data_IF_963744263231
#
_entry.id   IF_963744263231
#
_cell.length_a   1.000
_cell.length_b   1.000
_cell.length_c   1.000
_cell.angle_alpha   90.00
_cell.angle_beta   90.00
_cell.angle_gamma   90.00
#
_symmetry.space_group_name_H-M   'P 1'
#
loop_
_entity.id
_entity.type
_entity.pdbx_description
1 polymer ?
#
# COMPACT_ATOMS: atom_id res chain seq x y z
N UNK A 1 47.93 0.61 -37.71
CA UNK A 1 46.48 -0.31 -37.85
C UNK A 1 45.80 -0.15 -36.78
N UNK A 2 44.64 0.22 -37.21
CA UNK A 2 43.57 1.27 -36.08
C UNK A 2 42.65 0.24 -35.17
N UNK A 3 42.02 0.82 -33.69
CA UNK A 3 41.02 -0.18 -32.81
C UNK A 3 41.73 -0.74 -31.93
N UNK A 4 41.21 -0.48 -30.56
CA UNK A 4 40.01 0.26 -30.00
C UNK A 4 38.91 -0.72 -29.41
N UNK A 5 38.74 -0.75 -28.21
CA UNK A 5 37.91 -1.01 -27.51
C UNK A 5 38.11 -1.22 -25.87
N UNK A 6 37.83 -0.68 -24.67
CA UNK A 6 36.54 -0.09 -24.87
C UNK A 6 35.08 -0.97 -24.21
N UNK A 7 34.96 -0.89 -22.40
CA UNK A 7 33.83 -1.21 -22.28
C UNK A 7 33.31 -2.54 -21.63
N UNK A 8 32.99 -2.57 -20.28
CA UNK A 8 32.18 -3.82 -19.64
C UNK A 8 31.51 -2.87 -18.20
N UNK A 9 31.11 -2.46 -18.02
CA UNK A 9 29.89 -1.55 -16.77
C UNK A 9 29.18 -2.62 -16.50
N UNK A 10 29.16 -3.42 -15.45
CA UNK A 10 28.20 -4.26 -14.55
C UNK A 10 26.85 -3.38 -14.72
N UNK A 11 25.96 -3.42 -16.02
CA UNK A 11 24.53 -3.38 -15.72
C UNK A 11 23.58 -2.49 -14.85
N UNK A 12 23.58 -1.92 -14.47
CA UNK A 12 22.62 -1.18 -13.85
C UNK A 12 21.47 -1.89 -14.07
N UNK A 13 20.40 -1.61 -13.05
CA UNK A 13 19.24 -2.36 -13.17
C UNK A 13 18.61 -1.31 -13.51
N UNK A 14 17.93 -1.50 -15.05
CA UNK A 14 16.71 -0.46 -15.42
C UNK A 14 15.46 -0.43 -14.77
N UNK A 15 14.91 0.36 -14.70
CA UNK A 15 13.31 0.98 -13.70
C UNK A 15 12.57 -0.57 -14.29
N UNK A 16 12.20 -1.28 -13.50
CA UNK A 16 11.60 -2.46 -13.65
C UNK A 16 10.37 -1.86 -13.88
N UNK A 17 9.75 -1.86 -15.31
CA UNK A 17 8.65 -1.53 -15.04
C UNK A 17 7.41 -2.31 -14.24
N UNK A 18 7.02 -1.11 -13.48
CA UNK A 18 5.65 -1.15 -12.90
C UNK A 18 4.56 -1.96 -13.64
N UNK A 19 3.80 -3.22 -13.13
CA UNK A 19 2.82 -3.87 -14.40
C UNK A 19 2.14 -3.17 -14.20
N UNK A 20 1.28 -2.55 -15.27
CA UNK A 20 -0.16 -1.82 -15.51
C UNK A 20 -0.71 -2.43 -14.93
N UNK A 21 -1.39 -2.10 -13.61
CA UNK A 21 -2.31 -2.48 -12.92
C UNK A 21 -3.34 -2.16 -13.94
N UNK A 22 -4.10 -3.43 -14.80
CA UNK A 22 -4.92 -3.65 -16.11
C UNK A 22 -6.57 -3.10 -15.22
N UNK A 23 -6.65 -2.82 -14.22
CA UNK A 23 -8.08 -2.08 -13.75
C UNK A 23 -8.03 -0.39 -13.88
N UNK A 24 -7.70 -0.10 -14.49
CA UNK A 24 -8.25 1.92 -15.07
C UNK A 24 -9.50 1.85 -15.19
N UNK A 25 -10.55 1.33 -14.41
CA UNK A 25 -11.82 0.96 -13.95
C UNK A 25 -12.39 1.81 -13.16
N UNK A 26 -11.40 2.75 -12.27
CA UNK A 26 -12.14 3.92 -10.56
C UNK A 26 -11.23 5.09 -11.46
N UNK A 27 -12.45 5.80 -11.78
CA UNK A 27 -11.60 7.17 -11.95
C UNK A 27 -11.71 7.51 -10.74
N UNK A 28 -10.03 8.25 -10.23
CA UNK A 28 -9.99 8.74 -8.97
C UNK A 28 -11.34 9.61 -8.92
N UNK A 29 -11.51 9.57 -7.26
CA UNK A 29 -12.53 11.26 -7.04
C UNK A 29 -11.76 12.14 -7.83
N UNK A 30 -12.79 12.47 -9.02
CA UNK A 30 -12.41 13.18 -9.95
C UNK A 30 -10.89 14.30 -10.01
N UNK A 31 -10.38 14.44 -11.12
CA UNK A 31 -9.87 15.73 -10.71
C UNK A 31 -10.11 16.65 -10.38
N UNK A 32 -11.27 17.16 -10.65
CA UNK A 32 -12.04 18.08 -9.95
C UNK A 32 -12.27 18.13 -8.39
N UNK A 33 -11.79 17.07 -7.36
CA UNK A 33 -11.74 17.71 -5.57
C UNK A 33 -10.89 18.44 -5.90
N UNK A 34 -9.15 18.43 -6.41
CA UNK A 34 -8.72 19.61 -6.30
C UNK A 34 -9.14 20.73 -6.40
N UNK A 35 -10.46 21.04 -6.79
CA UNK A 35 -11.24 22.38 -7.38
C UNK A 35 -11.46 22.93 -5.78
N UNK A 36 -10.72 23.36 -4.68
CA UNK A 36 -11.17 24.29 -4.03
C UNK A 36 -10.84 24.25 -2.48
N UNK A 37 -9.78 23.19 -2.39
CA UNK A 37 -9.81 22.93 -0.72
C UNK A 37 -8.09 22.42 -1.06
N UNK A 38 -7.68 22.49 -0.09
CA UNK A 38 -5.89 22.11 -0.09
C UNK A 38 -6.05 20.89 0.47
N UNK A 39 -5.69 19.88 -0.27
CA UNK A 39 -5.17 18.43 0.35
C UNK A 39 -4.19 18.50 2.12
N UNK A 40 -4.74 17.85 2.84
CA UNK A 40 -4.42 17.73 4.10
C UNK A 40 -3.18 16.97 4.09
N UNK A 41 -3.19 16.33 3.50
CA UNK A 41 -2.08 14.78 3.16
C UNK A 41 -2.61 13.59 2.72
N UNK A 42 -1.57 12.51 2.61
CA UNK A 42 -1.95 11.23 2.17
C UNK A 42 -1.73 10.13 2.91
N UNK A 43 -2.87 9.45 3.23
CA UNK A 43 -2.38 7.92 3.88
C UNK A 43 -2.16 6.84 2.84
N UNK A 44 -1.31 6.36 3.24
CA UNK A 44 -0.96 4.74 2.53
C UNK A 44 -1.49 3.93 3.25
N UNK A 45 -1.93 3.05 2.75
CA UNK A 45 -2.88 2.07 3.31
C UNK A 45 -2.71 0.13 2.98
N UNK A 46 -1.84 -0.57 4.11
CA UNK A 46 -2.26 -1.60 3.37
C UNK A 46 -3.47 -2.19 3.62
N UNK A 47 -3.79 -3.44 2.76
CA UNK A 47 -4.92 -4.56 2.14
C UNK A 47 -5.31 -5.02 3.69
N UNK A 48 -5.09 -6.41 3.05
CA UNK A 48 -4.72 -7.53 4.10
C UNK A 48 -4.55 -7.29 5.37
N UNK A 49 -5.40 -7.64 6.52
CA UNK A 49 -4.67 -7.55 7.83
C UNK A 49 -4.84 -5.60 8.48
N UNK A 50 -5.66 -4.93 7.50
CA UNK A 50 -5.34 -4.09 7.61
C UNK A 50 -6.88 -2.99 7.99
N UNK A 51 -7.40 -3.44 6.61
CA UNK A 51 -8.47 -2.91 6.13
C UNK A 51 -9.62 -3.99 6.10
N UNK A 52 -9.50 -5.31 5.35
CA UNK A 52 -9.94 -6.56 5.44
C UNK A 52 -9.31 -7.48 6.49
N UNK A 53 -9.84 -8.37 6.31
CA UNK A 53 -9.42 -9.94 7.41
C UNK A 53 -8.24 -10.59 6.60
N UNK A 54 -7.00 -10.42 7.32
CA UNK A 54 -6.07 -11.19 7.10
C UNK A 54 -6.34 -12.96 6.99
N UNK A 55 -6.61 -13.75 5.67
CA UNK A 55 -6.76 -14.82 5.18
C UNK A 55 -5.67 -15.15 4.59
N UNK A 56 -4.25 -15.26 4.36
CA UNK A 56 -3.12 -15.32 3.46
C UNK A 56 -3.27 -15.31 2.35
N UNK A 57 -4.20 -16.14 1.75
CA UNK A 57 -4.26 -15.96 -0.37
C UNK A 57 -5.85 -15.85 -0.68
N UNK A 58 -6.62 -14.88 0.17
CA UNK A 58 -7.40 -14.51 -0.42
C UNK A 58 -7.91 -14.56 -2.15
N UNK A 59 -8.47 -15.39 -2.37
CA UNK A 59 -8.85 -15.67 -3.74
C UNK A 59 -10.03 -15.67 -4.09
N UNK A 60 -11.13 -16.38 -3.20
CA UNK A 60 -12.26 -15.60 -3.55
C UNK A 60 -12.98 -14.27 -3.31
N UNK A 61 -13.39 -13.87 -4.09
CA UNK A 61 -14.22 -12.16 -3.75
C UNK A 61 -15.08 -12.54 -2.71
N UNK A 62 -15.90 -13.61 -2.52
CA UNK A 62 -16.97 -13.66 -1.85
C UNK A 62 -16.71 -13.51 0.05
N UNK A 63 -15.09 -13.74 0.17
CA UNK A 63 -14.35 -14.11 1.50
C UNK A 63 -13.94 -12.58 2.03
N UNK A 64 -14.28 -11.14 1.16
CA UNK A 64 -13.74 -9.84 1.35
C UNK A 64 -14.42 -9.30 2.82
N UNK A 65 -13.87 -9.44 3.83
CA UNK A 65 -14.56 -8.65 5.28
C UNK A 65 -14.24 -8.09 5.36
N UNK A 66 -14.83 -6.19 5.34
CA UNK A 66 -14.09 -5.69 6.21
C UNK A 66 -13.82 -5.44 7.45
N UNK A 67 -12.60 -4.97 7.94
CA UNK A 67 -12.34 -5.15 9.87
C UNK A 67 -13.40 -3.87 10.27
N UNK A 68 -13.58 -4.14 11.58
CA UNK A 68 -14.09 -3.30 12.51
C UNK A 68 -13.27 -2.06 12.39
N UNK A 69 -14.56 -0.76 12.53
CA UNK A 69 -13.88 0.33 12.42
C UNK A 69 -12.96 1.24 11.25
N UNK A 70 -13.00 0.38 10.05
CA UNK A 70 -12.40 0.47 8.95
C UNK A 70 -12.83 1.44 8.35
N UNK A 71 -14.14 1.01 7.73
CA UNK A 71 -15.02 1.89 7.38
C UNK A 71 -15.56 3.46 7.92
N UNK A 72 -15.06 3.75 9.26
CA UNK A 72 -15.18 4.70 9.97
C UNK A 72 -14.33 5.54 9.72
N UNK A 73 -13.15 4.76 10.19
CA UNK A 73 -11.34 5.91 9.99
C UNK A 73 -11.25 6.10 8.50
N UNK A 74 -11.39 5.39 7.42
CA UNK A 74 -11.62 5.83 5.61
C UNK A 74 -12.29 7.18 5.64
N UNK A 75 -13.83 6.85 6.38
CA UNK A 75 -14.73 8.32 6.18
C UNK A 75 -14.12 9.45 6.78
N UNK A 76 -13.74 9.08 7.65
CA UNK A 76 -13.36 10.18 8.56
C UNK A 76 -12.08 11.05 7.91
N UNK A 77 -11.03 10.16 7.73
CA UNK A 77 -9.47 10.69 6.82
C UNK A 77 -10.23 11.42 5.63
N UNK A 78 -11.40 11.06 4.54
CA UNK A 78 -11.61 11.27 3.59
C UNK A 78 -12.32 12.65 3.80
N UNK A 79 -13.38 12.61 5.16
CA UNK A 79 -13.95 13.86 5.38
C UNK A 79 -13.23 15.08 5.93
N UNK A 80 -11.88 14.95 6.04
CA UNK A 80 -10.78 15.56 6.18
C UNK A 80 -10.08 16.22 5.46
N UNK A 81 -10.43 15.57 4.01
CA UNK A 81 -9.68 16.52 2.89
C UNK A 81 -8.00 15.33 3.14
N UNK A 82 -7.91 14.18 3.25
CA UNK A 82 -6.91 13.39 3.26
C UNK A 82 -7.59 12.86 1.95
N UNK A 83 -6.07 12.11 1.14
CA UNK A 83 -5.96 11.30 -0.13
C UNK A 83 -5.84 10.04 1.01
N UNK A 84 -6.62 9.16 0.10
CA UNK A 84 -6.54 7.84 0.75
C UNK A 84 -5.87 6.72 -0.70
N UNK A 85 -4.79 6.00 0.22
CA UNK A 85 -4.06 5.40 -1.60
C UNK A 85 -3.53 3.68 -0.93
N UNK A 86 -4.28 2.45 -1.51
CA UNK A 86 -4.02 1.36 -1.55
C UNK A 86 -2.68 0.91 -1.51
N UNK A 87 -2.32 0.10 -0.64
CA UNK A 87 -0.26 -0.40 -0.85
C UNK A 87 -0.04 -1.51 -0.66
N UNK A 88 -0.37 -2.73 -1.63
CA UNK A 88 -0.29 -4.24 -0.84
C UNK A 88 0.16 -5.26 -1.85
N UNK A 89 1.53 -5.89 -1.13
CA UNK A 89 1.86 -7.11 -1.40
C UNK A 89 0.62 -8.37 -1.83
N UNK A 90 0.99 -9.12 -2.69
CA UNK A 90 0.22 -9.72 -3.86
C UNK A 90 1.37 -10.90 -4.06
N UNK A 91 1.91 -11.56 -3.12
CA UNK A 91 2.91 -12.67 -3.55
C UNK A 91 2.04 -13.82 -4.09
N UNK A 92 0.97 -14.29 -3.65
CA UNK A 92 0.47 -15.13 -3.98
C UNK A 92 0.86 -15.18 -5.71
N UNK A 93 0.23 -14.52 -6.25
CA UNK A 93 0.52 -14.24 -7.63
C UNK A 93 1.88 -14.94 -8.19
N UNK A 94 2.81 -14.63 -7.76
CA UNK A 94 4.22 -15.51 -7.75
C UNK A 94 4.42 -16.58 -7.55
N UNK A 95 3.92 -17.00 -5.80
CA UNK A 95 3.84 -18.21 -5.52
C UNK A 95 2.73 -19.26 -6.22
N UNK A 96 2.03 -18.68 -7.27
CA UNK A 96 1.03 -19.41 -7.99
C UNK A 96 -0.21 -20.28 -7.03
N UNK A 97 -0.89 -19.04 -5.63
CA UNK A 97 -1.25 -19.20 -5.11
C UNK A 97 -2.95 -19.55 -5.68
N UNK A 98 -2.96 -18.09 -6.68
CA UNK A 98 -3.92 -17.72 -7.23
C UNK A 98 -3.59 -16.99 -8.40
N UNK A 99 -4.70 -16.77 -9.16
CA UNK A 99 -4.38 -16.68 -10.64
C UNK A 99 -4.72 -15.17 -11.25
N UNK A 100 -4.06 -14.23 -11.85
CA UNK A 100 -4.42 -12.68 -11.85
C UNK A 100 -6.14 -12.69 -11.84
N UNK A 101 -6.49 -13.72 -12.50
CA UNK A 101 -8.39 -13.19 -12.73
C UNK A 101 -8.85 -13.26 -11.16
N UNK A 102 -8.30 -14.41 -10.35
CA UNK A 102 -9.05 -14.61 -9.12
C UNK A 102 -8.94 -13.21 -8.07
N UNK A 103 -7.42 -12.82 -8.64
CA UNK A 103 -7.28 -11.15 -8.01
C UNK A 103 -7.77 -10.29 -8.28
N UNK A 104 -7.98 -9.81 -9.41
CA UNK A 104 -8.32 -8.79 -10.06
C UNK A 104 -10.37 -9.16 -9.15
N UNK A 105 -10.63 -10.33 -9.40
CA UNK A 105 -11.68 -10.12 -9.05
C UNK A 105 -12.17 -10.10 -7.78
N UNK A 106 -11.07 -10.36 -6.41
CA UNK A 106 -11.00 -9.86 -4.71
C UNK A 106 -11.15 -8.29 -5.23
N UNK A 107 -10.60 -7.85 -5.74
CA UNK A 107 -9.81 -6.48 -6.22
C UNK A 107 -11.26 -5.47 -6.03
N UNK A 108 -12.11 -6.12 -7.51
CA UNK A 108 -13.17 -5.76 -7.37
C UNK A 108 -14.65 -5.62 -6.51
N UNK A 109 -14.33 -6.84 -5.62
CA UNK A 109 -15.06 -6.83 -4.64
C UNK A 109 -14.76 -6.12 -3.46
N UNK A 110 -13.25 -5.94 -2.88
CA UNK A 110 -12.65 -5.24 -2.27
C UNK A 110 -13.34 -3.62 -2.87
N UNK A 111 -12.96 -3.03 -3.70
CA UNK A 111 -13.48 -2.05 -4.00
C UNK A 111 -15.06 -1.66 -3.90
N UNK A 112 -16.01 -2.76 -4.20
CA UNK A 112 -16.93 -2.48 -4.71
C UNK A 112 -17.32 -2.76 -3.04
N UNK A 113 -17.09 -3.75 -2.14
CA UNK A 113 -17.31 -3.12 -0.07
C UNK A 113 -17.35 -1.99 0.09
N UNK A 114 -16.45 -1.23 0.19
CA UNK A 114 -16.25 -0.03 0.47
C UNK A 114 -16.53 1.27 -0.05
N UNK A 115 -17.03 0.97 -1.89
CA UNK A 115 -17.64 1.89 -2.18
C UNK A 115 -19.27 1.87 -2.14
N UNK A 116 -19.95 0.01 -1.60
CA UNK A 116 -21.05 0.23 -0.44
C UNK A 116 -21.33 1.20 0.74
N UNK A 117 -19.81 1.18 1.27
CA UNK A 117 -20.02 2.09 2.46
C UNK A 117 -20.08 3.75 2.03
N UNK A 118 -19.69 3.82 1.04
CA UNK A 118 -19.48 5.40 0.89
C UNK A 118 -17.61 6.06 1.01
N UNK A 119 -17.33 4.65 1.10
CA UNK A 119 -15.67 4.81 0.93
C UNK A 119 -15.35 4.73 -0.60
N UNK A 120 -14.15 5.76 -1.03
CA UNK A 120 -13.72 6.04 -2.56
C UNK A 120 -12.23 6.32 -2.21
N UNK A 121 -11.31 5.11 -2.68
CA UNK A 121 -9.78 5.33 -2.36
C UNK A 121 -9.21 6.57 -3.66
N UNK A 122 -8.49 6.89 -3.46
CA UNK A 122 -7.66 8.23 -4.32
C UNK A 122 -7.36 6.66 -5.78
N UNK A 123 -6.37 6.54 -4.84
CA UNK A 123 -5.21 5.43 -5.57
C UNK A 123 -5.31 4.35 -5.25
N UNK A 124 -4.59 3.18 -6.04
CA UNK A 124 -4.12 1.85 -5.23
C UNK A 124 -3.00 1.05 -6.14
N UNK A 125 -1.97 0.59 -5.63
CA UNK A 125 -1.53 -0.45 -6.14
C UNK A 125 -0.83 -1.86 -5.54
N UNK A 126 -0.46 -2.75 -6.22
CA UNK A 126 -0.09 -3.92 -5.70
C UNK A 126 1.05 -4.61 -6.73
N UNK A 127 1.83 -4.88 -5.42
CA UNK A 127 3.19 -6.00 -5.60
C UNK A 127 2.58 -7.60 -6.29
N UNK A 128 2.81 -7.96 -7.51
CA UNK A 128 2.43 -9.38 -7.66
C UNK A 128 4.37 -10.40 -7.69
N UNK A 129 5.11 -9.68 -6.96
CA UNK A 129 6.10 -10.45 -7.05
C UNK A 129 6.83 -10.94 -5.85
N UNK A 130 7.97 -12.24 -6.50
CA UNK A 130 8.36 -12.72 -4.80
C UNK A 130 9.63 -13.28 -5.14
N UNK A 131 11.19 -13.00 -4.88
CA UNK A 131 12.33 -13.61 -5.30
C UNK A 131 12.37 -15.27 -5.40
N UNK A 132 11.40 -15.67 -4.24
CA UNK A 132 11.17 -17.30 -4.05
C UNK A 132 9.65 -17.76 -5.05
N UNK A 133 9.36 -16.69 -5.71
CA UNK A 133 8.47 -17.07 -6.79
C UNK A 133 8.73 -19.14 -7.33
N UNK A 134 7.35 -18.72 -7.64
CA UNK A 134 7.48 -20.50 -8.48
C UNK A 134 6.81 -20.00 -10.09
N UNK A 135 6.28 -18.86 -10.19
CA UNK A 135 5.53 -18.49 -11.79
C UNK A 135 6.67 -17.87 -12.26
N UNK A 136 6.73 -18.14 -13.89
CA UNK A 136 7.76 -17.57 -14.16
C UNK A 136 7.10 -16.00 -14.89
N UNK A 137 8.59 -14.99 -14.66
CA UNK A 137 8.13 -13.45 -14.93
C UNK A 137 7.64 -12.55 -13.75
N UNK A 138 6.71 -13.70 -12.69
CA UNK A 138 6.47 -13.04 -11.21
C UNK A 138 7.87 -13.24 -10.00
N UNK A 139 8.82 -14.25 -10.55
CA UNK A 139 9.79 -14.26 -9.76
C UNK A 139 11.39 -13.55 -9.49
N UNK A 140 10.74 -12.78 -9.02
CA UNK A 140 11.76 -11.91 -9.24
C UNK A 140 11.96 -10.44 -7.82
N UNK A 141 13.26 -10.12 -7.87
CA UNK A 141 13.67 -9.11 -6.85
C UNK A 141 12.78 -7.90 -7.13
N UNK A 142 11.90 -6.70 -6.79
CA UNK A 142 11.50 -5.59 -7.71
C UNK A 142 11.31 -4.23 -6.18
N UNK A 143 11.84 -3.36 -6.57
CA UNK A 143 11.60 -2.25 -5.74
C UNK A 143 10.15 -1.80 -5.78
N UNK A 144 9.14 -2.32 -6.21
CA UNK A 144 7.31 -2.49 -6.23
C UNK A 144 7.12 -3.16 -4.62
N UNK A 145 7.53 -4.81 -3.87
CA UNK A 145 7.30 -5.18 -3.27
C UNK A 145 7.46 -4.54 -1.52
N UNK A 146 6.61 -4.22 -0.79
CA UNK A 146 7.20 -3.23 0.35
C UNK A 146 8.07 -4.38 0.88
N UNK A 147 8.88 -3.59 1.44
CA UNK A 147 9.62 -2.26 2.26
C UNK A 147 10.01 -1.74 0.97
N UNK A 148 10.11 -2.14 -0.45
CA UNK A 148 10.17 -1.04 -1.71
C UNK A 148 9.02 -0.48 -1.95
N UNK A 149 9.79 1.06 -2.29
CA UNK A 149 9.14 2.54 -2.51
C UNK A 149 8.39 2.56 -3.50
N UNK A 150 8.57 1.68 -4.81
CA UNK A 150 7.65 2.43 -5.85
C UNK A 150 6.43 2.34 -6.45
N UNK A 151 5.70 1.67 -5.48
CA UNK A 151 3.84 1.51 -5.44
C UNK A 151 3.66 2.94 -4.66
N UNK A 152 4.46 3.08 -3.87
CA UNK A 152 4.13 4.85 -3.00
C UNK A 152 4.67 5.73 -4.42
N UNK A 153 5.74 5.95 -4.76
CA UNK A 153 6.22 6.84 -5.80
C UNK A 153 5.53 6.75 -6.89
N UNK A 154 5.15 5.63 -7.05
CA UNK A 154 4.09 5.52 -8.39
C UNK A 154 2.57 6.51 -7.89
N UNK A 155 1.92 6.49 -6.95
CA UNK A 155 0.82 7.41 -6.59
C UNK A 155 1.13 8.22 -6.01
N UNK A 156 2.04 8.70 -5.55
CA UNK A 156 2.49 10.20 -5.36
C UNK A 156 2.59 10.95 -6.90
N UNK A 157 3.23 10.65 -8.00
CA UNK A 157 3.32 10.74 -9.15
C UNK A 157 2.16 10.60 -9.84
N UNK A 158 1.45 10.07 -9.45
CA UNK A 158 0.04 10.50 -10.42
C UNK A 158 -1.15 10.72 -9.77
N UNK A 159 -1.20 11.38 -8.56
CA UNK A 159 -2.01 11.77 -8.00
C UNK A 159 -1.33 13.50 -7.61
N UNK A 160 0.07 13.69 -8.20
CA UNK A 160 0.69 15.07 -8.68
C UNK A 160 0.49 15.56 -6.78
N UNK A 161 0.95 14.99 -6.01
CA UNK A 161 0.76 14.78 -4.44
C UNK A 161 2.19 15.49 -4.32
N UNK A 162 2.26 17.01 -4.00
CA UNK A 162 3.79 18.27 -3.48
C UNK A 162 4.29 17.18 -2.25
N UNK A 163 6.16 17.25 -2.59
CA UNK A 163 6.30 16.77 -1.37
C UNK A 163 6.19 17.25 0.10
N UNK A 164 5.89 18.67 -0.64
CA UNK A 164 5.21 19.08 1.15
C UNK A 164 4.45 18.47 2.02
N UNK A 165 3.46 17.65 1.37
CA UNK A 165 2.73 17.15 1.63
C UNK A 165 2.57 16.11 3.01
N UNK A 166 1.88 15.99 4.02
CA UNK A 166 2.17 15.36 4.86
C UNK A 166 1.76 13.81 4.69
N UNK A 167 2.59 12.94 4.96
CA UNK A 167 2.72 11.18 3.93
C UNK A 167 2.02 10.46 5.58
N UNK A 168 1.81 9.38 5.63
CA UNK A 168 1.12 8.63 6.76
C UNK A 168 1.38 6.65 5.95
N UNK A 169 1.63 5.81 6.96
CA UNK A 169 1.74 4.43 6.29
C UNK A 169 0.76 4.06 7.32
N UNK A 170 -0.54 3.30 7.11
CA UNK A 170 -0.72 2.02 8.27
C UNK A 170 -0.68 0.92 7.47
N UNK A 171 -0.64 -0.16 8.32
CA UNK A 171 0.05 -1.76 7.52
C UNK A 171 0.00 -2.03 9.01
N UNK A 172 0.03 -3.40 8.90
CA UNK A 172 -0.11 -4.53 9.97
C UNK A 172 1.18 -5.25 10.19
N UNK A 173 2.37 -5.17 9.25
CA UNK A 173 3.75 -5.52 9.12
C UNK A 173 4.61 -4.33 9.11
N UNK A 174 6.12 -5.33 9.61
CA UNK A 174 7.03 -4.17 9.98
C UNK A 174 7.44 -3.84 8.20
N UNK A 175 7.28 -4.33 6.92
CA UNK A 175 7.23 -4.17 6.16
C UNK A 175 6.98 -2.81 5.51
N UNK A 176 5.22 -2.71 6.13
CA UNK A 176 5.07 -1.49 5.73
C UNK A 176 5.42 -0.39 6.58
N UNK A 177 5.86 -0.24 7.74
CA UNK A 177 6.72 0.50 8.34
C UNK A 177 7.82 1.00 8.14
N UNK A 178 8.17 0.38 7.15
CA UNK A 178 9.78 0.15 6.27
C UNK A 178 9.30 1.12 5.12
N UNK A 179 8.65 1.04 4.56
CA UNK A 179 8.03 1.21 3.28
C UNK A 179 7.85 2.95 3.79
N UNK A 180 7.05 3.32 4.97
CA UNK A 180 6.97 4.32 5.10
C UNK A 180 7.59 5.60 5.51
N UNK A 181 8.64 4.81 6.50
CA UNK A 181 9.94 5.47 7.07
C UNK A 181 10.75 5.44 6.03
N UNK A 182 10.66 5.00 4.62
CA UNK A 182 11.63 5.39 2.89
C UNK A 182 10.70 6.41 2.15
N UNK A 183 9.84 6.44 2.77
CA UNK A 183 9.05 7.81 1.97
C UNK A 183 8.15 8.67 2.40
N UNK A 184 9.29 8.98 4.23
CA UNK A 184 9.22 9.93 4.83
C UNK A 184 8.00 10.31 5.31
N UNK A 185 6.98 9.26 5.51
CA UNK A 185 5.86 8.92 5.63
C UNK A 185 6.10 8.49 7.63
N UNK A 186 5.04 9.54 8.24
CA UNK A 186 4.60 8.73 9.64
C UNK A 186 3.77 7.35 9.53
N UNK A 187 4.44 6.87 10.37
CA UNK A 187 3.76 4.97 10.49
C UNK A 187 3.22 4.47 11.42
N UNK A 188 1.95 3.79 11.38
CA UNK A 188 1.04 3.36 12.29
C UNK A 188 0.78 1.60 12.10
N UNK A 189 1.26 1.18 12.79
CA UNK A 189 1.56 -0.29 13.12
C UNK A 189 0.07 -0.77 13.75
N UNK A 190 -1.21 -1.33 12.63
CA UNK A 190 -1.95 -1.71 13.59
C UNK A 190 -1.98 -2.94 14.35
N UNK A 191 -3.19 -3.09 15.55
CA UNK A 191 -2.76 -4.85 16.12
C UNK A 191 -3.60 -5.75 15.14
N UNK A 192 -4.62 -5.54 14.37
CA UNK A 192 -5.45 -6.31 13.32
C UNK A 192 -4.12 -7.25 12.53
N UNK A 193 -4.57 -8.45 12.21
CA UNK A 193 -3.95 -9.10 10.71
C UNK A 193 -2.76 -9.44 11.79
N UNK A 194 -1.51 -9.12 11.32
CA UNK A 194 -0.09 -9.71 11.74
C UNK A 194 0.63 -8.78 12.93
N UNK A 195 -0.28 -7.65 13.06
CA UNK A 195 0.17 -6.78 13.44
C UNK A 195 0.49 -6.85 15.23
N UNK A 196 0.09 -7.72 16.24
CA UNK A 196 1.11 -8.08 16.88
C UNK A 196 2.23 -8.77 17.14
N UNK A 197 2.38 -10.00 16.30
CA UNK A 197 3.66 -10.63 15.78
C UNK A 197 4.33 -9.97 15.78
N UNK A 198 3.72 -8.87 14.53
CA UNK A 198 4.74 -8.01 13.51
C UNK A 198 5.73 -6.84 14.97
N UNK A 199 4.53 -6.91 15.44
CA UNK A 199 5.08 -5.56 16.75
C UNK A 199 6.42 -6.33 17.47
N UNK A 200 6.21 -7.37 17.95
CA UNK A 200 7.48 -8.29 18.49
C UNK A 200 8.57 -8.83 17.82
N UNK A 201 8.63 -8.65 16.31
CA UNK A 201 9.60 -8.83 15.13
C UNK A 201 10.54 -7.73 15.38
N UNK A 202 9.89 -6.47 15.14
CA UNK A 202 9.60 -5.40 14.97
C UNK A 202 11.07 -4.74 15.99
N UNK A 203 10.49 -4.66 17.56
CA UNK A 203 11.16 -4.75 18.58
C UNK A 203 12.55 -5.26 18.96
N UNK A 204 12.54 -6.80 18.42
CA UNK A 204 13.87 -7.30 18.17
C UNK A 204 15.01 -6.80 17.16
N UNK A 205 14.08 -6.19 16.18
CA UNK A 205 15.27 -5.82 15.35
C UNK A 205 15.41 -4.26 15.00
N UNK A 206 15.06 -3.70 16.54
CA UNK A 206 15.30 -2.35 16.06
C UNK A 206 14.80 -1.60 15.47
N UNK A 207 13.32 -1.60 14.95
CA UNK A 207 12.43 -1.14 14.13
C UNK A 207 11.41 -0.86 14.99
N UNK A 208 10.89 0.50 14.63
CA UNK A 208 9.52 0.60 15.87
C UNK A 208 8.57 1.67 14.89
N UNK A 209 7.26 1.32 14.77
CA UNK A 209 6.49 2.51 14.10
C UNK A 209 6.82 3.59 15.27
N UNK A 210 5.96 4.65 14.33
CA UNK A 210 5.78 5.95 15.21
C UNK A 210 5.12 5.72 16.58
N UNK A 211 3.74 4.83 15.90
CA UNK A 211 2.69 4.11 16.96
C UNK A 211 2.22 3.33 16.57
N UNK A 212 1.39 2.26 18.09
CA UNK A 212 1.06 1.37 18.03
C UNK A 212 -0.98 0.97 18.05
N UNK A 213 -1.53 0.89 16.86
CA UNK A 213 -3.07 0.96 17.63
C UNK A 213 -3.80 0.21 17.39
N UNK A 214 -4.96 -0.25 18.00
CA UNK A 214 -5.78 -1.25 17.83
C UNK A 214 -6.37 -1.70 16.79
N UNK A 215 -6.68 -0.78 15.80
CA UNK A 215 -7.13 -0.73 14.32
C UNK A 215 -7.17 0.49 13.57
N UNK A 216 -7.41 0.98 12.35
CA UNK A 216 -7.90 1.76 11.45
C UNK A 216 -8.65 2.74 12.23
N UNK A 217 -9.47 2.17 13.01
CA UNK A 217 -10.62 3.91 13.32
C UNK A 217 -9.81 4.69 13.73
N UNK A 218 -8.61 4.17 15.15
CA UNK A 218 -7.72 4.52 16.28
C UNK A 218 -6.82 5.46 15.62
N UNK A 219 -6.20 4.95 14.18
CA UNK A 219 -5.41 4.99 12.95
C UNK A 219 -5.76 6.57 13.05
N UNK A 220 -7.15 6.62 12.66
CA UNK A 220 -7.52 7.55 11.88
C UNK A 220 -7.62 8.96 13.00
N UNK A 221 -8.23 8.40 13.98
CA UNK A 221 -8.31 9.24 15.31
C UNK A 221 -7.09 10.04 15.12
N UNK A 222 -5.52 9.20 15.62
CA UNK A 222 -4.99 9.53 15.74
C UNK A 222 -4.19 10.31 14.80
N UNK A 223 -4.05 10.31 13.39
CA UNK A 223 -3.54 10.61 12.55
C UNK A 223 -4.61 12.15 11.63
N UNK A 224 -5.70 12.38 12.22
CA UNK A 224 -6.51 13.71 12.48
C UNK A 224 -6.15 14.50 13.43
N UNK A 225 -5.72 14.30 14.71
CA UNK A 225 -5.26 14.55 15.60
C UNK A 225 -3.78 15.20 16.22
N UNK A 226 -2.82 15.67 14.73
CA UNK A 226 -2.18 15.82 14.57
C UNK A 226 -0.70 14.29 14.58
N UNK A 227 -0.89 13.53 14.99
CA UNK A 227 0.05 12.25 15.05
C UNK A 227 1.15 12.64 16.35
N UNK A 228 1.00 12.99 17.03
CA UNK A 228 2.34 13.42 17.95
C UNK A 228 2.63 12.29 18.42
N UNK A 229 3.84 12.39 18.31
CA UNK A 229 4.52 11.10 18.79
C UNK A 229 4.90 10.68 20.19
N UNK A 230 4.09 9.29 20.86
CA UNK A 230 3.71 8.67 22.04
C UNK A 230 5.10 8.32 22.76
#
# INVERSE_FOLDING_TARGET
MQRGAGEGDPGGAGPVALVPSPLEDAPPRGAGHLRGGAVRGIVFLDRDGTLIEETGYLRDPAEVRILPGAVEGLRRLAGKGYLLAVVSNQAGLARGKFTRDEMDSVHRAFLSEFRKEGVAFDAWEYCPHHPDGVVPGLRTACGCRKPGTAMAESILFRLGVPESCPRWMVGDKMSDIALGARIGARTVLVATGYGREEREKGERMGVAPDVFLPGMREAALWITGGGVRS
#
